data_IF_125638676178
#
_entry.id   IF_125638676178
#
_cell.length_a   1.000
_cell.length_b   1.000
_cell.length_c   1.000
_cell.angle_alpha   90.00
_cell.angle_beta   90.00
_cell.angle_gamma   90.00
#
_symmetry.space_group_name_H-M   'P 1'
#
loop_
_entity.id
_entity.type
_entity.pdbx_description
1 polymer ?
#
# COMPACT_ATOMS: atom_id res chain seq x y z
N UNK A 1 -21.01 83.19 23.01
CA UNK A 1 -20.26 82.15 22.03
C UNK A 1 -19.89 82.32 20.58
N UNK A 2 -18.41 82.21 20.19
CA UNK A 2 -18.35 82.67 18.79
C UNK A 2 -18.74 81.98 17.36
N UNK A 3 -18.81 82.63 16.66
CA UNK A 3 -20.03 82.30 15.42
C UNK A 3 -19.25 80.95 15.04
N UNK A 4 -18.27 80.94 14.77
CA UNK A 4 -17.43 79.45 14.47
C UNK A 4 -17.27 78.12 15.08
N UNK A 5 -17.58 78.57 16.63
CA UNK A 5 -17.83 77.55 17.49
C UNK A 5 -19.55 77.07 17.57
N UNK A 6 -20.17 77.85 16.97
CA UNK A 6 -21.99 77.69 16.58
C UNK A 6 -21.87 76.87 15.53
N UNK A 7 -21.29 77.34 14.42
CA UNK A 7 -20.86 76.40 13.23
C UNK A 7 -20.29 74.92 13.63
N UNK A 8 -19.41 74.91 14.26
CA UNK A 8 -18.29 73.29 14.58
C UNK A 8 -19.72 72.55 15.36
N UNK A 9 -20.03 73.17 16.44
CA UNK A 9 -21.30 72.56 17.17
C UNK A 9 -22.91 71.91 16.39
N UNK A 10 -22.95 72.64 15.29
CA UNK A 10 -23.79 72.21 14.17
C UNK A 10 -23.76 71.26 13.57
N UNK A 11 -22.47 71.02 12.89
CA UNK A 11 -21.37 70.55 11.57
C UNK A 11 -21.71 69.20 12.64
N UNK A 12 -21.15 69.04 13.56
CA UNK A 12 -21.14 68.25 14.39
C UNK A 12 -22.09 66.90 14.83
N UNK A 13 -23.13 67.95 14.87
CA UNK A 13 -25.16 66.90 14.81
C UNK A 13 -25.21 66.68 13.35
N UNK A 14 -25.02 67.56 12.66
CA UNK A 14 -25.16 67.79 11.05
C UNK A 14 -24.37 67.20 9.94
N UNK A 15 -23.63 66.43 9.70
CA UNK A 15 -22.51 66.21 8.70
C UNK A 15 -23.39 66.55 7.33
N UNK A 16 -22.33 67.54 6.78
CA UNK A 16 -22.47 67.69 4.83
C UNK A 16 -23.94 68.55 4.80
N UNK A 17 -24.28 69.69 6.09
CA UNK A 17 -25.06 70.67 6.09
C UNK A 17 -24.12 71.72 5.10
N UNK A 18 -24.87 72.40 4.37
CA UNK A 18 -24.07 73.89 3.48
C UNK A 18 -24.72 75.06 3.79
N UNK A 19 -23.99 76.08 3.59
CA UNK A 19 -23.39 77.13 4.24
C UNK A 19 -25.19 78.26 4.41
N UNK A 20 -25.76 77.76 3.50
CA UNK A 20 -27.59 78.10 3.77
C UNK A 20 -28.34 77.89 4.63
N UNK A 21 -28.06 76.50 5.20
CA UNK A 21 -28.70 75.57 6.25
C UNK A 21 -28.74 75.99 7.80
N UNK A 22 -26.70 76.11 7.56
CA UNK A 22 -26.09 76.60 8.87
C UNK A 22 -26.42 78.31 9.31
N UNK A 23 -26.52 78.94 7.79
CA UNK A 23 -27.07 80.21 8.25
C UNK A 23 -28.41 80.67 8.93
N UNK A 24 -29.40 79.75 8.17
CA UNK A 24 -30.51 79.56 8.86
C UNK A 24 -30.80 79.28 10.06
N UNK A 25 -30.51 77.96 10.06
CA UNK A 25 -30.14 77.55 11.74
C UNK A 25 -29.90 78.23 12.94
N UNK A 26 -28.60 79.20 12.74
CA UNK A 26 -28.09 79.93 13.22
C UNK A 26 -28.85 81.39 13.83
N UNK A 27 -29.48 81.68 12.46
CA UNK A 27 -29.90 83.29 12.71
C UNK A 27 -28.77 84.27 12.39
N UNK A 28 -27.91 83.61 11.06
CA UNK A 28 -26.83 84.57 10.90
C UNK A 28 -27.05 84.75 9.35
N UNK A 29 -26.28 85.87 8.99
CA UNK A 29 -26.42 86.12 7.37
C UNK A 29 -25.39 84.94 6.63
N UNK A 30 -25.80 84.73 5.56
CA UNK A 30 -25.07 83.87 4.58
C UNK A 30 -23.61 84.04 3.97
N UNK A 31 -23.47 85.34 4.12
CA UNK A 31 -22.07 86.34 4.29
C UNK A 31 -21.24 86.08 5.20
N UNK A 32 -21.46 85.97 6.85
CA UNK A 32 -20.85 85.85 7.72
C UNK A 32 -20.63 84.63 8.08
N UNK A 33 -21.80 83.32 7.56
CA UNK A 33 -21.46 82.00 7.36
C UNK A 33 -20.30 81.64 6.45
N UNK A 34 -20.07 81.93 5.38
CA UNK A 34 -19.54 81.96 4.18
C UNK A 34 -17.98 82.46 5.14
N UNK A 35 -17.60 83.44 5.47
CA UNK A 35 -16.64 84.47 5.72
C UNK A 35 -15.90 83.18 7.14
N UNK A 36 -16.70 82.89 7.89
CA UNK A 36 -16.55 81.81 8.88
C UNK A 36 -16.46 80.66 8.03
N UNK A 37 -17.00 79.60 7.62
CA UNK A 37 -16.36 78.31 6.87
C UNK A 37 -15.23 78.50 6.28
N UNK A 38 -14.75 79.58 5.34
CA UNK A 38 -13.52 79.46 4.77
C UNK A 38 -12.64 79.96 5.72
N UNK A 39 -12.48 80.56 6.57
CA UNK A 39 -11.52 80.42 7.90
C UNK A 39 -11.25 79.01 8.80
N UNK A 40 -12.41 78.58 8.56
CA UNK A 40 -12.52 76.91 9.52
C UNK A 40 -11.90 75.82 8.39
N UNK A 41 -11.91 76.08 7.05
CA UNK A 41 -11.35 75.17 6.01
C UNK A 41 -9.99 75.51 5.95
N UNK A 42 -9.61 76.90 6.06
CA UNK A 42 -8.17 77.23 6.04
C UNK A 42 -7.24 76.54 7.07
N UNK A 43 -7.76 76.91 8.35
CA UNK A 43 -7.21 75.91 9.79
C UNK A 43 -7.58 74.90 9.33
N UNK A 44 -7.78 74.13 8.27
CA UNK A 44 -7.97 72.28 8.17
C UNK A 44 -8.88 71.96 9.27
N UNK A 45 -9.55 72.50 9.94
CA UNK A 45 -10.60 72.07 10.72
C UNK A 45 -11.91 71.52 10.32
N UNK A 46 -12.45 71.80 9.02
CA UNK A 46 -13.53 71.59 8.59
C UNK A 46 -13.15 70.99 6.78
N UNK A 47 -13.61 70.22 6.05
CA UNK A 47 -13.25 70.01 4.59
C UNK A 47 -14.92 70.19 4.07
N UNK A 48 -14.63 70.86 2.53
CA UNK A 48 -16.00 70.72 1.90
C UNK A 48 -15.80 69.54 1.43
N UNK A 49 -17.42 68.57 1.46
CA UNK A 49 -17.85 67.52 0.59
C UNK A 49 -18.89 67.65 -0.61
N UNK A 50 -18.95 66.98 -1.49
CA UNK A 50 -20.23 67.26 -2.49
C UNK A 50 -20.97 67.92 -1.90
N UNK A 51 -21.64 67.30 -1.00
CA UNK A 51 -23.10 67.83 -0.37
C UNK A 51 -23.04 69.11 0.65
N UNK A 52 -21.77 69.66 0.84
CA UNK A 52 -21.78 70.52 2.34
C UNK A 52 -20.44 70.56 2.54
N UNK A 53 -20.62 70.57 4.36
CA UNK A 53 -19.27 71.05 4.97
C UNK A 53 -19.48 69.40 6.14
N UNK A 54 -18.27 69.16 6.78
CA UNK A 54 -18.03 68.28 7.55
C UNK A 54 -16.70 68.60 8.20
N UNK A 55 -16.83 68.69 9.30
CA UNK A 55 -15.65 68.40 10.28
C UNK A 55 -14.53 67.55 9.85
N UNK A 56 -13.29 67.86 9.65
CA UNK A 56 -12.25 67.07 9.87
C UNK A 56 -11.44 65.83 10.78
N UNK A 57 -11.54 65.13 10.59
CA UNK A 57 -10.99 64.19 11.64
C UNK A 57 -9.22 64.24 12.10
N UNK A 58 -8.85 65.09 10.92
CA UNK A 58 -7.23 65.15 11.30
C UNK A 58 -6.65 66.41 12.58
N UNK A 59 -7.71 67.21 12.77
CA UNK A 59 -7.53 67.96 13.66
C UNK A 59 -8.88 68.59 14.58
N UNK A 60 -9.01 67.76 15.62
CA UNK A 60 -9.99 68.14 16.61
C UNK A 60 -9.26 69.33 17.21
N UNK A 61 -10.19 70.16 17.32
CA UNK A 61 -9.32 71.16 17.91
C UNK A 61 -9.95 71.46 19.55
N UNK A 62 -8.67 70.54 20.45
CA UNK A 62 -7.95 70.47 21.38
C UNK A 62 -7.02 71.83 21.78
N UNK A 63 -7.49 73.02 22.48
CA UNK A 63 -7.09 73.56 23.14
C UNK A 63 -7.87 74.38 24.81
N UNK A 64 -7.98 74.04 25.38
CA UNK A 64 -8.38 73.69 27.15
C UNK A 64 -9.01 75.36 27.85
N UNK A 65 -10.12 74.55 27.98
CA UNK A 65 -10.22 75.18 29.31
C UNK A 65 -11.30 74.25 30.55
N UNK A 66 -10.71 73.72 31.76
CA UNK A 66 -11.36 73.13 32.93
C UNK A 66 -11.20 71.78 33.56
N UNK A 67 -10.46 71.84 34.23
CA UNK A 67 -9.52 70.97 35.35
C UNK A 67 -10.72 70.02 35.70
N UNK A 68 -9.96 68.75 35.96
CA UNK A 68 -10.47 67.71 36.54
C UNK A 68 -11.08 66.00 36.61
N UNK A 69 -10.61 66.04 34.83
CA UNK A 69 -11.32 64.69 34.32
C UNK A 69 -9.97 63.94 33.60
N UNK A 70 -8.95 63.82 33.85
CA UNK A 70 -8.00 63.35 32.38
C UNK A 70 -6.95 62.25 33.44
N UNK A 71 -6.58 62.13 34.58
CA UNK A 71 -5.28 60.99 34.64
C UNK A 71 -6.00 59.91 34.90
N UNK A 72 -7.19 59.39 35.29
CA UNK A 72 -8.16 57.86 35.20
C UNK A 72 -8.40 57.50 33.90
N UNK A 73 -8.69 58.58 32.92
CA UNK A 73 -9.46 57.83 32.10
C UNK A 73 -7.91 57.62 30.63
N UNK A 74 -7.55 58.00 31.20
CA UNK A 74 -5.95 58.00 29.61
C UNK A 74 -5.35 57.24 30.21
N UNK A 75 -4.95 56.94 31.76
CA UNK A 75 -4.09 55.61 31.87
C UNK A 75 -4.85 54.43 31.40
N UNK A 76 -6.68 54.49 31.80
CA UNK A 76 -6.94 53.02 31.73
C UNK A 76 -7.42 52.58 29.87
N UNK A 77 -7.41 53.62 29.27
CA UNK A 77 -6.54 53.97 27.40
C UNK A 77 -5.45 53.19 27.43
N UNK A 78 -4.74 53.92 27.96
CA UNK A 78 -3.33 53.54 27.71
C UNK A 78 -2.53 51.93 28.20
N UNK A 79 -3.44 51.73 29.10
CA UNK A 79 -3.67 50.01 29.80
C UNK A 79 -3.90 48.91 28.76
N UNK A 80 -5.16 49.32 28.48
CA UNK A 80 -5.75 48.62 27.10
C UNK A 80 -5.19 48.32 26.28
N UNK A 81 -4.90 49.34 25.22
CA UNK A 81 -3.78 49.70 24.21
C UNK A 81 -2.76 48.48 24.48
N UNK A 82 -1.93 48.48 25.55
CA UNK A 82 -0.84 47.62 25.60
C UNK A 82 -1.51 46.34 26.15
N UNK A 83 -1.91 45.89 26.82
CA UNK A 83 -2.87 44.99 26.44
C UNK A 83 -2.96 44.33 25.33
N UNK A 84 -3.63 45.39 24.48
CA UNK A 84 -3.78 44.83 22.68
C UNK A 84 -2.67 44.81 22.21
N UNK A 85 -1.54 45.38 22.12
CA UNK A 85 -0.61 45.07 21.62
C UNK A 85 0.45 43.94 22.31
N UNK A 86 0.74 43.92 23.59
CA UNK A 86 1.05 42.52 23.93
C UNK A 86 0.62 41.35 22.91
N UNK A 87 -0.91 40.98 22.98
CA UNK A 87 -1.73 40.28 22.46
C UNK A 87 -1.89 39.89 21.24
N UNK A 88 -1.22 40.73 20.46
CA UNK A 88 -0.91 41.37 19.13
C UNK A 88 0.55 40.58 19.07
N UNK A 89 1.38 40.99 19.64
CA UNK A 89 2.62 40.16 19.79
C UNK A 89 2.55 38.91 19.42
N UNK A 90 2.03 38.33 21.03
CA UNK A 90 1.85 36.77 21.38
C UNK A 90 1.29 35.95 19.88
N UNK A 91 0.19 36.57 19.67
CA UNK A 91 -0.55 36.44 18.23
C UNK A 91 0.57 36.04 17.01
N UNK A 92 1.15 37.17 16.83
CA UNK A 92 1.82 37.48 16.00
C UNK A 92 3.34 35.98 15.88
N UNK A 93 3.72 36.12 17.35
CA UNK A 93 5.07 34.80 17.54
C UNK A 93 4.35 33.34 17.42
N UNK A 94 2.66 32.92 17.71
CA UNK A 94 1.73 32.13 17.39
C UNK A 94 1.85 31.80 15.76
N UNK A 95 1.54 32.67 15.09
CA UNK A 95 1.39 32.91 13.57
C UNK A 95 3.17 32.12 13.07
N UNK A 96 4.44 32.58 13.26
CA UNK A 96 5.17 32.70 12.84
C UNK A 96 5.69 30.74 13.06
N UNK A 97 5.16 30.74 14.69
CA UNK A 97 5.62 29.10 14.94
C UNK A 97 4.54 28.19 14.15
N UNK A 98 3.33 28.16 13.96
CA UNK A 98 2.55 27.67 12.75
C UNK A 98 3.50 27.58 11.34
N UNK A 99 3.43 28.67 11.04
CA UNK A 99 4.50 29.12 9.71
C UNK A 99 5.92 27.96 9.74
N UNK A 100 6.30 27.65 10.45
CA UNK A 100 7.61 27.13 10.57
C UNK A 100 6.98 25.14 11.04
N UNK A 101 6.01 24.91 11.59
CA UNK A 101 5.16 23.99 11.74
C UNK A 101 4.81 23.16 9.94
N UNK A 102 4.35 23.99 9.28
CA UNK A 102 3.43 24.01 8.37
C UNK A 102 4.32 23.30 7.43
N UNK A 103 5.27 24.81 6.92
CA UNK A 103 6.86 24.06 6.55
C UNK A 103 7.59 22.79 6.65
N UNK A 104 7.43 22.85 7.90
CA UNK A 104 7.79 21.25 8.35
C UNK A 104 7.46 20.13 7.83
N UNK A 105 6.56 20.31 8.09
CA UNK A 105 5.02 19.20 7.41
C UNK A 105 5.18 18.91 5.68
N UNK A 106 4.99 19.79 5.17
CA UNK A 106 5.55 20.00 3.93
C UNK A 106 6.51 19.41 3.38
N UNK A 107 7.65 19.66 4.17
CA UNK A 107 8.67 18.91 3.89
C UNK A 107 8.62 17.30 4.24
N UNK A 108 7.93 16.83 5.34
CA UNK A 108 8.07 15.38 5.72
C UNK A 108 6.71 15.12 4.92
N UNK A 109 6.19 15.90 4.28
CA UNK A 109 5.30 14.89 3.01
C UNK A 109 5.86 14.60 1.86
N UNK A 110 6.75 15.83 1.75
CA UNK A 110 7.40 15.47 0.34
C UNK A 110 8.70 13.95 0.56
N UNK A 111 9.20 14.10 1.64
CA UNK A 111 10.17 12.71 1.83
C UNK A 111 9.00 11.48 1.63
N UNK A 112 8.04 11.63 2.37
CA UNK A 112 7.33 10.27 2.75
C UNK A 112 6.79 9.94 1.31
N UNK A 113 5.96 11.27 0.51
CA UNK A 113 5.45 10.74 -1.02
C UNK A 113 7.05 10.37 -2.18
N UNK A 114 8.50 11.18 -2.01
CA UNK A 114 9.32 10.12 -2.33
C UNK A 114 9.55 8.69 -2.35
N UNK A 115 9.64 8.62 -0.42
CA UNK A 115 9.93 7.14 -0.55
C UNK A 115 8.34 6.38 -1.02
N UNK A 116 7.09 6.54 -1.06
CA UNK A 116 6.12 6.04 -1.36
C UNK A 116 6.73 5.32 -2.75
N UNK A 117 6.76 6.61 -3.32
CA UNK A 117 7.66 6.14 -5.36
C UNK A 117 8.38 5.74 -5.52
N UNK A 118 9.71 5.44 -4.47
CA UNK A 118 10.98 4.35 -4.65
C UNK A 118 10.16 2.87 -4.05
N UNK A 119 9.51 3.20 -3.52
CA UNK A 119 8.81 1.77 -2.83
C UNK A 119 7.79 1.27 -4.05
N UNK A 120 6.91 2.13 -4.41
CA UNK A 120 6.13 1.39 -5.43
C UNK A 120 7.02 0.98 -6.76
N UNK A 121 8.34 1.77 -7.57
CA UNK A 121 8.72 0.98 -8.38
C UNK A 121 9.92 -0.26 -7.68
N UNK A 122 10.42 -0.51 -6.59
CA UNK A 122 10.73 -1.64 -6.19
C UNK A 122 9.77 -2.79 -6.23
N UNK A 123 8.70 -2.59 -5.69
CA UNK A 123 7.55 -3.49 -5.73
C UNK A 123 6.82 -3.68 -7.56
N UNK A 124 7.10 -3.27 -8.33
CA UNK A 124 6.91 -3.45 -9.41
C UNK A 124 8.02 -3.99 -10.22
N UNK A 125 9.46 -3.99 -9.45
CA UNK A 125 10.41 -4.83 -10.08
C UNK A 125 10.42 -6.57 -9.19
N UNK A 126 10.15 -6.25 -8.18
CA UNK A 126 10.25 -7.23 -7.73
C UNK A 126 8.70 -8.28 -8.31
N UNK A 127 7.58 -7.53 -8.45
CA UNK A 127 6.39 -8.07 -9.23
C UNK A 127 6.57 -8.95 -10.69
N UNK A 128 8.10 -7.94 -11.38
CA UNK A 128 8.35 -9.30 -12.44
C UNK A 128 9.16 -10.13 -12.35
N UNK A 129 10.25 -9.95 -11.25
CA UNK A 129 10.91 -11.11 -10.94
C UNK A 129 10.40 -12.23 -9.96
N UNK A 130 9.21 -12.16 -9.83
CA UNK A 130 8.18 -13.15 -9.51
C UNK A 130 7.46 -13.53 -10.72
N UNK A 131 6.99 -12.88 -11.30
CA UNK A 131 7.03 -13.60 -12.69
C UNK A 131 7.53 -14.43 -13.65
N UNK A 132 9.14 -13.62 -13.95
CA UNK A 132 9.80 -14.75 -14.41
C UNK A 132 10.36 -16.12 -13.54
N UNK A 133 10.33 -16.06 -12.58
CA UNK A 133 10.23 -16.67 -11.32
C UNK A 133 9.28 -17.77 -11.77
N UNK A 134 8.18 -17.95 -12.07
CA UNK A 134 7.16 -18.51 -12.15
C UNK A 134 6.62 -18.61 -13.68
N UNK A 135 7.03 -18.47 -14.78
CA UNK A 135 7.30 -19.15 -16.00
C UNK A 135 8.18 -19.79 -16.25
N UNK A 136 9.97 -19.69 -15.08
CA UNK A 136 10.56 -20.40 -15.12
C UNK A 136 10.37 -21.59 -14.45
N UNK A 137 9.46 -22.00 -13.64
CA UNK A 137 9.36 -22.89 -13.04
C UNK A 137 8.28 -23.63 -13.43
N UNK A 138 7.66 -23.00 -14.55
CA UNK A 138 6.02 -23.43 -15.16
C UNK A 138 6.61 -24.31 -15.82
N UNK A 139 8.06 -23.36 -16.90
CA UNK A 139 8.96 -24.81 -18.06
C UNK A 139 9.55 -25.71 -17.67
N UNK A 140 10.27 -25.63 -16.15
CA UNK A 140 10.94 -26.70 -15.99
C UNK A 140 9.84 -27.84 -15.32
N UNK A 141 8.38 -27.18 -14.72
CA UNK A 141 7.69 -28.21 -14.79
C UNK A 141 7.08 -29.01 -15.62
N UNK A 142 7.05 -28.62 -16.63
CA UNK A 142 6.22 -29.40 -18.11
C UNK A 142 6.99 -30.20 -17.89
N UNK A 143 8.87 -29.29 -18.80
CA UNK A 143 9.92 -30.72 -18.84
C UNK A 143 10.13 -31.78 -18.00
N UNK A 144 10.27 -31.28 -17.18
CA UNK A 144 9.76 -32.44 -15.72
C UNK A 144 8.41 -33.63 -16.02
N UNK A 145 7.41 -32.85 -15.85
CA UNK A 145 6.55 -33.99 -16.66
C UNK A 145 6.68 -34.56 -17.87
N UNK A 146 7.21 -33.36 -19.15
CA UNK A 146 7.45 -34.22 -20.52
C UNK A 146 8.54 -35.77 -19.89
N UNK A 147 9.57 -35.52 -19.02
CA UNK A 147 10.52 -36.25 -18.61
C UNK A 147 10.38 -37.38 -17.86
N UNK A 148 9.02 -37.24 -16.89
CA UNK A 148 8.96 -37.99 -15.96
C UNK A 148 7.20 -39.14 -17.00
N UNK A 149 6.67 -38.58 -18.17
CA UNK A 149 6.00 -39.75 -18.97
C UNK A 149 7.04 -40.10 -19.62
N UNK A 150 7.83 -39.49 -20.39
CA UNK A 150 8.84 -40.67 -20.94
C UNK A 150 9.65 -41.36 -19.93
N UNK A 151 9.43 -41.45 -18.71
CA UNK A 151 9.71 -41.79 -18.02
C UNK A 151 8.84 -42.65 -16.97
N UNK A 152 7.93 -43.24 -17.77
CA UNK A 152 6.69 -44.10 -17.58
C UNK A 152 7.84 -45.83 -17.66
N UNK A 153 8.33 -45.99 -17.07
CA UNK A 153 9.03 -46.83 -16.15
C UNK A 153 8.86 -48.33 -17.66
N UNK A 154 9.45 -48.18 -18.48
CA UNK A 154 8.96 -49.18 -20.02
C UNK A 154 8.93 -50.84 -19.44
N UNK A 155 10.43 -50.70 -18.53
CA UNK A 155 10.54 -52.23 -17.73
C UNK A 155 9.20 -52.55 -16.96
N UNK A 156 8.49 -51.48 -16.17
CA UNK A 156 7.67 -51.72 -14.97
C UNK A 156 6.35 -52.09 -15.93
N UNK A 157 5.76 -51.27 -16.66
CA UNK A 157 4.98 -51.68 -17.77
C UNK A 157 4.82 -52.53 -18.55
N UNK A 158 6.03 -53.18 -19.09
CA UNK A 158 6.04 -54.43 -19.42
C UNK A 158 6.37 -55.92 -19.07
N UNK A 159 6.88 -55.10 -17.34
CA UNK A 159 6.24 -56.14 -16.33
C UNK A 159 5.09 -56.27 -15.72
N UNK A 160 4.03 -55.28 -15.70
CA UNK A 160 2.38 -55.35 -15.63
C UNK A 160 1.95 -56.29 -16.20
N UNK A 161 2.23 -55.72 -17.92
CA UNK A 161 1.46 -56.58 -18.92
C UNK A 161 1.70 -58.32 -18.81
N UNK A 162 3.37 -58.40 -18.73
CA UNK A 162 3.79 -59.98 -18.96
C UNK A 162 4.10 -60.69 -17.69
N UNK A 163 4.49 -60.02 -16.36
CA UNK A 163 4.94 -60.64 -15.66
C UNK A 163 6.09 -61.20 -15.16
N UNK A 164 6.68 -61.24 -16.00
CA UNK A 164 7.77 -61.97 -16.28
C UNK A 164 8.69 -61.74 -17.66
N UNK A 165 9.86 -61.34 -17.92
CA UNK A 165 10.80 -60.51 -18.52
C UNK A 165 12.54 -61.28 -18.44
N UNK A 166 13.01 -61.66 -19.70
CA UNK A 166 14.70 -61.62 -19.65
C UNK A 166 15.12 -60.68 -19.27
N UNK A 167 16.70 -61.22 -18.41
CA UNK A 167 16.93 -59.90 -17.72
C UNK A 167 18.27 -58.49 -18.89
N UNK A 168 18.42 -59.58 -20.20
CA UNK A 168 18.63 -58.69 -21.44
C UNK A 168 17.99 -57.93 -21.49
N UNK A 169 16.68 -57.99 -21.84
CA UNK A 169 15.68 -57.52 -22.59
C UNK A 169 15.38 -56.15 -21.20
N UNK A 170 15.09 -57.12 -19.88
CA UNK A 170 14.71 -55.62 -18.68
C UNK A 170 15.98 -55.06 -18.98
N UNK A 171 16.90 -54.68 -18.54
CA UNK A 171 18.43 -54.23 -19.27
C UNK A 171 18.07 -52.95 -19.95
N UNK A 172 17.79 -53.75 -21.26
CA UNK A 172 17.34 -52.50 -22.50
C UNK A 172 15.94 -51.45 -21.96
N UNK A 173 15.37 -51.80 -21.29
CA UNK A 173 13.83 -51.24 -21.07
C UNK A 173 13.91 -50.61 -19.58
N UNK A 174 15.17 -50.52 -18.54
CA UNK A 174 14.97 -50.24 -16.99
C UNK A 174 15.73 -48.64 -17.40
N UNK A 175 14.71 -47.97 -16.93
CA UNK A 175 15.43 -46.39 -16.55
C UNK A 175 16.48 -46.45 -15.95
N UNK A 176 16.54 -47.68 -14.37
CA UNK A 176 17.55 -47.61 -13.87
C UNK A 176 18.12 -48.75 -13.80
N UNK A 177 19.36 -49.27 -12.80
CA UNK A 177 20.01 -50.94 -12.82
C UNK A 177 19.16 -51.28 -12.00
N UNK A 178 18.98 -53.34 -12.52
CA UNK A 178 18.09 -53.79 -12.47
C UNK A 178 17.75 -53.83 -10.64
N UNK A 179 19.28 -54.19 -10.19
CA UNK A 179 19.40 -53.98 -8.48
C UNK A 179 18.81 -52.81 -7.71
N UNK A 180 18.60 -51.89 -8.24
CA UNK A 180 17.71 -50.84 -7.51
C UNK A 180 16.22 -50.97 -7.66
N UNK A 181 15.69 -51.90 -8.53
CA UNK A 181 14.56 -52.15 -8.39
C UNK A 181 14.13 -53.32 -7.69
N UNK A 182 15.25 -54.15 -7.26
CA UNK A 182 14.98 -55.34 -6.29
C UNK A 182 15.31 -54.59 -4.77
N UNK A 183 16.27 -53.56 -4.43
CA UNK A 183 16.16 -52.98 -3.41
C UNK A 183 14.74 -52.20 -2.86
N UNK A 184 14.46 -51.72 -4.26
CA UNK A 184 13.08 -50.81 -3.54
C UNK A 184 11.50 -52.11 -3.77
N UNK A 185 11.99 -53.26 -3.49
CA UNK A 185 11.30 -54.33 -3.93
C UNK A 185 10.11 -54.45 -4.98
N UNK A 186 10.26 -54.00 -5.66
CA UNK A 186 9.47 -53.97 -6.75
C UNK A 186 9.69 -55.17 -7.87
N UNK A 187 10.27 -55.63 -8.31
CA UNK A 187 11.03 -56.69 -8.76
C UNK A 187 12.00 -57.70 -8.29
N UNK A 188 11.65 -59.07 -8.52
CA UNK A 188 12.43 -60.25 -7.92
C UNK A 188 13.33 -60.59 -9.56
N UNK A 189 14.30 -61.44 -9.16
CA UNK A 189 15.68 -61.50 -10.16
C UNK A 189 15.90 -63.47 -10.11
N UNK A 190 15.29 -63.85 -10.74
CA UNK A 190 15.10 -65.72 -10.50
C UNK A 190 16.32 -65.97 -11.94
N UNK A 191 17.70 -65.91 -11.33
CA UNK A 191 18.06 -66.83 -12.62
C UNK A 191 17.82 -65.70 -13.87
N UNK A 192 17.85 -65.88 -14.81
CA UNK A 192 17.78 -64.93 -15.99
C UNK A 192 16.64 -63.90 -16.04
N UNK A 193 15.80 -64.01 -15.25
CA UNK A 193 14.85 -64.03 -15.00
C UNK A 193 14.32 -62.36 -14.51
N UNK A 194 13.34 -61.23 -14.40
CA UNK A 194 13.40 -60.28 -13.66
C UNK A 194 11.60 -60.37 -13.77
N UNK A 195 11.21 -60.76 -12.64
CA UNK A 195 9.79 -60.81 -12.50
C UNK A 195 8.84 -59.65 -12.03
N UNK A 196 8.43 -59.45 -11.84
CA UNK A 196 7.40 -57.90 -11.00
C UNK A 196 6.72 -59.04 -9.91
N UNK A 197 7.06 -58.15 -8.39
CA UNK A 197 6.74 -58.98 -7.07
C UNK A 197 5.43 -59.18 -7.00
N UNK A 198 4.44 -58.60 -7.63
CA UNK A 198 3.37 -59.26 -7.41
C UNK A 198 3.15 -60.34 -7.98
N UNK A 199 3.29 -60.43 -9.32
CA UNK A 199 3.32 -61.58 -10.00
C UNK A 199 3.76 -62.72 -9.47
N UNK A 200 5.06 -62.47 -8.82
CA UNK A 200 5.88 -63.99 -7.98
C UNK A 200 5.18 -64.13 -7.30
N UNK A 201 4.64 -63.35 -6.03
CA UNK A 201 3.64 -63.87 -5.12
C UNK A 201 2.47 -64.52 -5.04
N UNK A 202 2.15 -64.43 -6.03
CA UNK A 202 0.58 -65.07 -6.94
C UNK A 202 1.12 -66.34 -7.45
N UNK A 203 2.39 -66.41 -7.75
CA UNK A 203 2.89 -67.68 -8.33
C UNK A 203 3.25 -68.14 -7.29
N UNK A 204 3.71 -67.92 -6.21
CA UNK A 204 4.11 -68.65 -4.93
C UNK A 204 3.11 -69.44 -4.23
N UNK A 205 1.85 -69.24 -4.27
CA UNK A 205 0.66 -69.31 -3.86
C UNK A 205 -0.25 -70.28 -4.68
N UNK A 206 0.70 -70.61 -5.74
CA UNK A 206 -0.13 -72.16 -5.84
C UNK A 206 1.17 -73.15 -5.83
N UNK A 207 1.75 -73.10 -5.01
CA UNK A 207 2.81 -74.22 -4.22
C UNK A 207 2.51 -75.08 -3.35
N UNK A 208 1.74 -76.16 -3.31
CA UNK A 208 3.06 -76.99 -4.25
C UNK A 208 1.90 -77.46 -5.36
N UNK A 209 2.63 -77.06 -6.55
CA UNK A 209 1.88 -77.78 -7.96
C UNK A 209 2.44 -79.12 -8.25
N UNK A 210 0.86 -80.07 -8.53
CA UNK A 210 1.16 -81.40 -8.44
C UNK A 210 1.37 -81.05 -10.21
N UNK A 211 2.22 -82.56 -10.97
CA UNK A 211 3.19 -82.49 -11.95
C UNK A 211 1.93 -82.37 -13.20
N UNK A 212 0.76 -82.57 -12.97
CA UNK A 212 -0.36 -82.97 -13.72
C UNK A 212 -1.12 -81.41 -14.41
N UNK A 213 -0.74 -80.36 -13.22
CA UNK A 213 -1.24 -79.33 -13.27
C UNK A 213 0.00 -78.24 -13.63
N UNK A 214 1.05 -78.86 -13.79
CA UNK A 214 1.90 -77.53 -14.67
C UNK A 214 1.41 -77.31 -15.98
N UNK A 215 0.78 -78.26 -16.80
CA UNK A 215 0.07 -78.01 -17.72
C UNK A 215 -0.84 -77.04 -18.33
N UNK A 216 -1.60 -76.67 -17.11
CA UNK A 216 -2.12 -75.23 -17.17
C UNK A 216 -2.21 -74.11 -16.46
N UNK A 217 -0.84 -73.94 -16.08
CA UNK A 217 0.51 -73.04 -15.58
C UNK A 217 0.47 -72.06 -17.15
N UNK A 218 0.23 -70.91 -17.13
CA UNK A 218 0.96 -69.98 -18.37
C UNK A 218 1.85 -70.37 -18.69
N UNK A 219 2.32 -69.74 -20.05
CA UNK A 219 4.12 -70.07 -20.68
C UNK A 219 4.76 -69.26 -19.68
N UNK A 220 4.53 -67.99 -19.22
CA UNK A 220 5.26 -67.55 -18.21
C UNK A 220 5.40 -67.95 -16.73
N UNK A 221 4.50 -68.50 -16.33
CA UNK A 221 4.58 -69.59 -15.08
C UNK A 221 5.39 -70.49 -15.59
N UNK A 222 5.13 -71.34 -16.73
CA UNK A 222 6.24 -72.60 -16.47
C UNK A 222 7.93 -71.90 -16.97
N UNK A 223 8.09 -70.52 -17.41
CA UNK A 223 9.21 -70.25 -17.58
C UNK A 223 9.90 -70.04 -16.50
N UNK A 224 9.22 -69.11 -15.52
CA UNK A 224 9.53 -69.46 -13.81
C UNK A 224 9.34 -70.54 -12.89
N UNK A 225 8.91 -71.46 -13.41
CA UNK A 225 8.94 -72.56 -12.61
C UNK A 225 9.93 -73.58 -13.04
N UNK A 226 10.38 -72.93 -14.47
CA UNK A 226 12.04 -73.81 -14.80
C UNK A 226 13.38 -72.93 -14.33
N UNK A 227 12.96 -72.08 -13.92
CA UNK A 227 14.05 -70.92 -13.50
C UNK A 227 14.16 -71.07 -12.08
N UNK A 228 12.74 -71.53 -11.36
CA UNK A 228 13.08 -71.95 -9.89
C UNK A 228 13.86 -73.27 -9.62
N UNK A 229 13.38 -74.11 -10.90
CA UNK A 229 14.06 -75.14 -10.18
C UNK A 229 15.47 -75.23 -10.64
N UNK A 230 15.89 -74.35 -11.74
CA UNK A 230 17.25 -74.54 -12.23
C UNK A 230 17.99 -73.82 -11.04
N UNK A 231 17.35 -73.12 -10.30
CA UNK A 231 18.36 -72.14 -9.18
C UNK A 231 18.32 -73.22 -7.89
N UNK A 232 17.58 -74.20 -7.65
CA UNK A 232 17.18 -74.67 -6.62
C UNK A 232 16.42 -74.51 -5.91
N UNK A 233 15.44 -73.40 -6.18
CA UNK A 233 14.63 -72.41 -5.17
C UNK A 233 13.45 -73.78 -5.07
N UNK A 234 12.87 -74.24 -5.83
CA UNK A 234 12.11 -75.20 -6.01
C UNK A 234 12.40 -76.47 -7.01
N UNK A 235 11.40 -77.84 -6.19
CA UNK A 235 12.15 -79.24 -6.18
C UNK A 235 10.73 -79.88 -6.35
N UNK A 236 11.12 -81.19 -7.51
CA UNK A 236 9.69 -81.99 -7.66
C UNK A 236 10.48 -83.52 -6.54
N UNK A 237 9.03 -82.88 -5.71
CA UNK A 237 9.28 -84.30 -4.53
C UNK A 237 8.24 -85.77 -4.93
N UNK A 238 8.92 -86.45 -4.75
CA UNK A 238 8.68 -87.77 -5.05
C UNK A 238 7.83 -87.71 -6.64
N UNK A 239 8.56 -87.17 -7.66
CA UNK A 239 7.92 -87.47 -8.98
C UNK A 239 6.57 -86.64 -9.07
N UNK A 240 5.71 -86.40 -8.09
CA UNK A 240 3.99 -86.04 -8.08
C UNK A 240 3.98 -84.82 -8.05
N UNK A 241 4.99 -83.97 -7.33
CA UNK A 241 4.37 -82.33 -7.06
C UNK A 241 5.92 -81.78 -7.04
N UNK A 242 5.88 -80.13 -7.37
CA UNK A 242 6.69 -79.15 -7.36
C UNK A 242 6.47 -78.15 -5.96
N UNK A 243 7.42 -78.01 -5.32
CA UNK A 243 7.76 -77.62 -4.21
C UNK A 243 9.04 -76.46 -4.06
N UNK A 244 8.33 -75.85 -3.36
CA UNK A 244 9.25 -74.66 -2.74
C UNK A 244 10.39 -75.35 -1.84
N UNK A 245 12.15 -74.50 -1.86
CA UNK A 245 12.78 -75.33 -0.96
C UNK A 245 12.55 -74.41 0.64
#
# INVERSE_FOLDING_TARGET
MSLERRILAFLKENPGANAREIAEALGVSYSRVQSALYRLREKGIIIKTGFGYAISSLKEPFTSYGEGFEEKRVSIASDKLMEVLRNFKKLEEKLNTLLAEYHRLDDDIKSVTERVNTLQKELESLKRKVNEVYEIMKTFHIRWKEKKNVLEDRLISELKREGVIDISIARNLALKSIEEYVRSGTVVVVSSLVVSKEFYEEFKKKFPIPKEQVRKLSEKEKMLLRALVDEGLAYLHRGIEYRLV
#
